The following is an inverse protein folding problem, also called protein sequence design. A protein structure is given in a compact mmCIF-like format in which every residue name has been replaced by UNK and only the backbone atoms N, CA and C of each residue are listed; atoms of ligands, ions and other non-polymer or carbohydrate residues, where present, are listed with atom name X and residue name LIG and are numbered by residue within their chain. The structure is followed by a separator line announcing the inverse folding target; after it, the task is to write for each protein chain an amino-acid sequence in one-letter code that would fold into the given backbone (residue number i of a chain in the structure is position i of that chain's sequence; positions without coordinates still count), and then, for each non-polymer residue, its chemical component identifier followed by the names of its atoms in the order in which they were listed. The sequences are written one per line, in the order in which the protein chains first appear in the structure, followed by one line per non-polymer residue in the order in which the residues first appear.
data_IF_923466130730
#
_entry.id   IF_923466130730
#
_cell.length_a   1.000
_cell.length_b   1.000
_cell.length_c   1.000
_cell.angle_alpha   90.00
_cell.angle_beta   90.00
_cell.angle_gamma   90.00
#
_symmetry.space_group_name_H-M   'P 1'
#
loop_
_entity.id
_entity.type
_entity.pdbx_description
1 polymer ?
#
# COMPACT_ATOMS: atom_id res chain seq x y z
N UNK A 1 3.26 20.17 -14.84
CA UNK A 1 2.77 20.98 -14.00
C UNK A 1 4.03 21.66 -13.16
N UNK A 2 4.86 22.67 -14.03
CA UNK A 2 6.08 23.02 -13.35
C UNK A 2 6.43 23.21 -11.82
N UNK A 3 7.78 23.00 -11.25
CA UNK A 3 7.80 23.24 -10.23
C UNK A 3 7.20 22.13 -9.24
N UNK A 4 6.21 21.16 -9.56
CA UNK A 4 5.51 20.22 -9.05
C UNK A 4 6.90 19.25 -8.03
N UNK A 5 5.99 18.61 -6.89
CA UNK A 5 6.44 18.04 -5.95
C UNK A 5 5.94 16.42 -6.03
N UNK A 6 6.47 15.47 -6.06
CA UNK A 6 6.47 14.06 -5.99
C UNK A 6 7.01 13.65 -4.88
N UNK A 7 6.33 12.36 -4.48
CA UNK A 7 7.20 11.35 -3.58
C UNK A 7 6.64 10.15 -4.09
N UNK A 8 7.72 9.09 -3.77
CA UNK A 8 7.68 7.86 -4.16
C UNK A 8 8.25 7.43 -3.10
N UNK A 9 7.24 6.63 -1.94
CA UNK A 9 7.86 6.04 -0.72
C UNK A 9 7.63 4.45 -0.79
N UNK A 10 8.31 3.43 0.28
CA UNK A 10 7.92 2.40 0.67
C UNK A 10 7.89 2.42 2.16
N UNK A 11 8.06 1.36 3.12
CA UNK A 11 8.11 0.88 4.55
C UNK A 11 9.97 1.62 4.56
N UNK A 12 10.46 1.03 3.58
CA UNK A 12 12.26 1.45 3.58
C UNK A 12 12.65 1.77 2.07
N UNK A 13 13.50 2.57 2.06
CA UNK A 13 13.98 2.77 0.96
C UNK A 13 14.56 1.89 0.21
N UNK A 14 15.48 0.80 0.98
CA UNK A 14 16.47 -0.15 0.52
C UNK A 14 15.30 -0.66 -0.58
N UNK A 15 13.82 -1.62 0.15
CA UNK A 15 13.40 -2.22 -0.13
C UNK A 15 12.39 -1.40 -1.97
N UNK A 16 12.67 -0.67 -1.39
CA UNK A 16 11.90 0.66 -2.71
C UNK A 16 12.82 0.74 -3.80
N UNK A 17 14.61 0.76 -3.55
CA UNK A 17 15.24 0.94 -4.41
C UNK A 17 15.86 -0.28 -5.31
N UNK A 18 15.68 -1.46 -4.52
CA UNK A 18 15.64 -2.85 -5.47
C UNK A 18 14.54 -3.33 -5.77
N UNK A 19 13.25 -2.44 -6.34
CA UNK A 19 12.04 -3.51 -6.51
C UNK A 19 11.56 -1.80 -7.15
N UNK A 20 10.64 -0.82 -7.12
CA UNK A 20 9.97 -0.42 -7.57
C UNK A 20 10.62 0.86 -8.86
N UNK A 21 11.77 1.39 -8.02
CA UNK A 21 13.03 2.24 -8.44
C UNK A 21 13.40 1.79 -9.66
N UNK A 22 13.72 0.42 -10.19
CA UNK A 22 14.42 -0.20 -11.03
C UNK A 22 13.19 -0.74 -11.86
N UNK A 23 11.70 -0.73 -11.31
CA UNK A 23 11.15 -0.66 -12.88
C UNK A 23 10.55 1.07 -13.23
N UNK A 24 10.57 1.62 -12.12
CA UNK A 24 10.54 3.50 -12.50
C UNK A 24 11.69 4.08 -13.31
N UNK A 25 13.16 3.16 -13.51
CA UNK A 25 14.25 3.47 -14.23
C UNK A 25 13.92 3.36 -15.59
N UNK A 26 13.35 1.36 -15.38
CA UNK A 26 13.75 0.98 -16.94
C UNK A 26 12.60 1.18 -17.47
N UNK A 27 11.08 1.43 -17.27
CA UNK A 27 10.23 1.32 -18.01
C UNK A 27 9.35 2.90 -18.08
N UNK A 28 9.53 3.25 -16.94
CA UNK A 28 8.17 4.75 -16.78
C UNK A 28 9.40 6.23 -16.99
N UNK A 29 10.66 6.29 -16.14
CA UNK A 29 11.75 7.43 -16.56
C UNK A 29 12.57 7.02 -17.57
N UNK A 30 12.71 6.24 -18.47
CA UNK A 30 13.91 5.36 -19.24
C UNK A 30 14.10 6.41 -20.66
N UNK A 31 12.96 7.08 -21.24
CA UNK A 31 12.84 8.17 -22.24
C UNK A 31 13.33 9.33 -21.92
N UNK A 32 12.69 10.06 -20.59
CA UNK A 32 12.54 11.19 -20.17
C UNK A 32 14.19 11.42 -19.75
N UNK A 33 15.11 10.08 -18.77
CA UNK A 33 16.59 10.44 -18.56
C UNK A 33 17.41 10.40 -19.64
N UNK A 34 16.39 9.74 -21.01
CA UNK A 34 17.55 9.93 -22.45
C UNK A 34 17.70 11.01 -23.04
N UNK A 35 16.83 11.37 -22.31
CA UNK A 35 16.05 12.45 -23.53
C UNK A 35 16.39 14.26 -22.70
N UNK A 36 17.36 13.85 -21.63
CA UNK A 36 18.09 14.83 -20.45
C UNK A 36 16.72 15.61 -20.17
N UNK A 37 15.60 15.44 -20.06
CA UNK A 37 14.29 15.96 -19.57
C UNK A 37 14.47 15.65 -18.05
N UNK A 38 14.98 14.40 -17.02
CA UNK A 38 14.93 14.41 -15.99
C UNK A 38 16.24 13.46 -15.59
N UNK A 39 16.88 14.12 -14.17
CA UNK A 39 18.13 13.41 -13.65
C UNK A 39 17.91 12.90 -12.30
N UNK A 40 18.30 11.78 -12.08
CA UNK A 40 18.79 10.90 -10.38
C UNK A 40 19.54 11.95 -9.86
N UNK A 41 19.46 12.43 -8.70
CA UNK A 41 20.07 13.02 -7.73
C UNK A 41 20.06 11.91 -6.25
N UNK A 42 21.16 11.40 -6.43
CA UNK A 42 21.55 10.38 -4.75
C UNK A 42 21.18 10.96 -3.50
N UNK A 43 21.09 12.02 -3.70
CA UNK A 43 20.96 12.73 -1.88
C UNK A 43 22.47 12.91 -1.63
N UNK A 44 22.02 13.65 -0.52
CA UNK A 44 22.98 14.47 0.71
C UNK A 44 23.09 14.08 1.80
N UNK A 45 23.51 14.67 3.00
CA UNK A 45 23.44 15.15 4.18
C UNK A 45 22.04 15.94 4.34
N UNK A 46 21.70 16.96 3.41
CA UNK A 46 20.65 18.11 3.52
C UNK A 46 19.48 17.57 2.64
N UNK A 47 19.77 16.94 1.87
CA UNK A 47 18.53 16.67 0.66
C UNK A 47 18.59 14.97 0.45
N UNK A 48 17.43 14.91 0.23
CA UNK A 48 16.74 13.29 -0.02
C UNK A 48 17.02 12.98 -1.33
N UNK A 49 17.46 11.93 -1.58
CA UNK A 49 17.46 11.08 -3.12
C UNK A 49 16.57 11.65 -3.66
N UNK A 50 16.34 12.22 -5.20
CA UNK A 50 15.08 12.03 -5.46
C UNK A 50 15.56 12.57 -7.42
N UNK A 51 14.67 12.37 -7.88
CA UNK A 51 14.30 12.62 -9.72
C UNK A 51 14.19 14.37 -10.04
N UNK A 52 14.93 15.12 -10.91
CA UNK A 52 14.61 16.18 -10.84
C UNK A 52 14.97 16.90 -12.04
N UNK A 53 13.68 17.53 -12.56
CA UNK A 53 13.12 17.83 -14.15
C UNK A 53 13.48 19.24 -14.43
N UNK A 54 13.80 19.33 -15.72
CA UNK A 54 14.21 20.65 -16.58
C UNK A 54 13.53 21.55 -16.37
N UNK A 55 12.08 21.31 -15.99
CA UNK A 55 11.02 22.43 -15.19
C UNK A 55 10.69 22.69 -13.72
N UNK A 56 11.87 22.40 -13.15
CA UNK A 56 11.86 22.47 -11.47
C UNK A 56 11.41 21.78 -10.55
N UNK A 57 10.14 21.22 -11.40
CA UNK A 57 9.68 19.49 -11.04
C UNK A 57 10.52 18.81 -10.43
N UNK A 58 10.18 18.02 -8.99
CA UNK A 58 10.99 16.87 -8.46
C UNK A 58 10.03 15.62 -8.11
N UNK A 59 10.86 14.52 -8.16
CA UNK A 59 10.09 13.79 -7.01
C UNK A 59 10.89 12.85 -6.25
N UNK A 60 10.89 13.10 -5.01
CA UNK A 60 11.44 12.66 -3.84
C UNK A 60 11.30 10.84 -3.60
N UNK A 61 12.32 10.45 -3.07
CA UNK A 61 12.24 9.24 -2.87
C UNK A 61 13.15 8.59 -1.75
N UNK A 62 12.26 8.05 -0.89
CA UNK A 62 11.96 7.61 0.59
C UNK A 62 11.22 6.45 1.12
N UNK A 63 12.08 6.14 2.37
CA UNK A 63 11.09 5.02 3.13
C UNK A 63 10.44 5.40 4.64
N UNK A 64 9.38 5.22 4.74
CA UNK A 64 9.17 5.79 6.35
C UNK A 64 9.62 4.74 7.91
N UNK A 65 10.86 3.76 6.94
CA UNK A 65 11.52 3.87 8.04
C UNK A 65 12.78 5.10 8.67
N UNK A 66 12.52 5.72 7.76
CA UNK A 66 13.43 7.11 8.17
C UNK A 66 12.72 8.41 7.36
N UNK A 67 11.18 8.71 8.00
CA UNK A 67 10.70 10.09 7.42
C UNK A 67 10.53 11.23 7.40
N UNK A 68 11.88 11.78 8.86
CA UNK A 68 12.24 12.90 9.16
C UNK A 68 12.27 13.53 7.78
N UNK A 69 13.19 12.65 7.09
CA UNK A 69 13.72 13.35 5.49
C UNK A 69 13.20 13.79 4.36
N UNK A 70 12.21 12.64 4.44
CA UNK A 70 10.98 13.13 3.54
C UNK A 70 9.36 14.23 4.12
N UNK A 71 9.63 14.27 5.50
CA UNK A 71 8.15 14.94 5.71
C UNK A 71 8.59 15.95 6.27
N UNK A 72 9.69 16.53 6.33
CA UNK A 72 9.69 18.27 6.09
C UNK A 72 9.63 18.48 4.91
N UNK A 73 9.23 17.57 3.86
CA UNK A 73 8.58 18.34 2.41
C UNK A 73 7.03 18.85 2.42
N UNK A 74 6.98 19.61 0.83
CA UNK A 74 5.20 19.62 0.99
C UNK A 74 5.38 18.91 -0.70
N UNK A 75 4.37 17.85 -0.99
CA UNK A 75 4.12 17.71 -2.11
C UNK A 75 2.58 17.91 -2.71
N UNK A 76 2.26 17.71 -3.95
CA UNK A 76 1.54 17.35 -4.63
C UNK A 76 0.92 16.16 -4.94
N UNK A 77 1.65 15.18 -4.77
CA UNK A 77 1.26 13.88 -5.04
C UNK A 77 2.21 12.56 -4.46
N UNK A 78 1.64 11.33 -4.17
CA UNK A 78 2.35 10.67 -3.18
C UNK A 78 1.73 9.13 -4.12
N UNK A 79 2.99 8.61 -3.90
CA UNK A 79 3.32 7.12 -4.39
C UNK A 79 3.86 6.19 -3.65
N UNK A 80 2.43 5.41 -3.25
CA UNK A 80 3.04 4.18 -2.36
C UNK A 80 3.15 3.07 -2.46
N UNK A 81 4.30 2.64 -2.87
CA UNK A 81 4.55 1.13 -3.01
C UNK A 81 4.37 0.34 -1.60
N UNK A 82 3.76 -1.03 -1.89
CA UNK A 82 3.27 -1.80 -0.71
C UNK A 82 2.84 -1.40 0.51
N UNK A 83 1.33 -0.73 0.25
CA UNK A 83 1.08 -0.05 0.94
C UNK A 83 0.75 -0.49 2.63
N UNK A 84 0.48 -1.98 2.35
CA UNK A 84 -0.13 -2.62 3.51
C UNK A 84 1.42 -3.02 4.52
N UNK A 85 2.87 -2.62 4.10
CA UNK A 85 4.07 -2.76 4.95
C UNK A 85 3.73 -1.31 5.70
N UNK A 86 2.86 -0.16 5.67
CA UNK A 86 3.02 1.04 6.51
C UNK A 86 1.85 1.01 7.41
N UNK A 87 1.43 1.66 8.49
CA UNK A 87 0.68 1.93 9.28
C UNK A 87 0.17 3.07 9.23
N UNK A 88 -1.21 2.92 9.89
CA UNK A 88 -2.23 4.13 9.25
C UNK A 88 -1.97 5.36 9.57
N UNK A 89 -0.50 5.67 10.55
CA UNK A 89 -0.34 7.13 11.33
C UNK A 89 1.03 6.90 10.02
N UNK A 90 1.43 6.17 9.18
CA UNK A 90 2.82 6.77 8.64
C UNK A 90 1.58 7.29 7.39
N UNK A 91 0.45 6.72 6.64
CA UNK A 91 -0.38 6.87 5.66
C UNK A 91 -0.94 8.43 5.78
N UNK A 92 -1.46 8.81 7.13
CA UNK A 92 -1.79 9.86 7.35
C UNK A 92 -0.84 11.36 7.34
N UNK A 93 0.56 10.79 8.03
CA UNK A 93 1.44 11.56 8.09
C UNK A 93 1.70 12.17 6.62
N UNK A 94 1.87 10.92 5.69
CA UNK A 94 1.85 11.15 4.07
C UNK A 94 0.93 12.15 3.46
N UNK A 95 -0.46 12.16 4.08
CA UNK A 95 -1.33 12.72 3.80
C UNK A 95 -0.96 14.37 4.40
N UNK A 96 -0.98 14.40 5.48
CA UNK A 96 -0.70 15.85 5.81
C UNK A 96 0.38 16.72 4.96
N UNK A 97 1.09 15.94 4.21
CA UNK A 97 2.36 16.84 3.54
C UNK A 97 1.55 17.14 1.92
N UNK A 98 0.74 16.78 1.55
CA UNK A 98 0.20 16.80 0.14
C UNK A 98 -0.49 18.61 0.41
N UNK A 99 0.13 19.59 0.24
CA UNK A 99 -0.40 20.60 -0.05
C UNK A 99 0.78 21.77 -0.77
N UNK A 100 2.00 21.03 -1.36
CA UNK A 100 2.68 22.09 -2.44
C UNK A 100 1.72 23.34 -3.32
N UNK A 101 0.60 22.93 -3.33
CA UNK A 101 -0.25 23.30 -4.23
C UNK A 101 0.06 24.03 -5.41
N UNK A 102 0.82 23.06 -5.91
CA UNK A 102 1.69 23.43 -8.21
C UNK A 102 0.78 22.54 -8.76
N UNK A 103 0.01 21.55 -8.25
CA UNK A 103 -0.95 20.80 -9.37
C UNK A 103 -2.33 21.43 -8.64
N UNK A 104 -3.43 21.21 -9.79
CA UNK A 104 -4.89 21.77 -9.53
C UNK A 104 -5.82 20.94 -8.45
N UNK A 105 -4.80 19.16 -8.14
CA UNK A 105 -5.21 18.54 -7.01
C UNK A 105 -3.83 17.53 -6.75
N UNK A 106 -4.35 17.40 -5.10
CA UNK A 106 -3.72 16.56 -4.49
C UNK A 106 -3.82 14.98 -4.87
N UNK A 107 -3.06 13.67 -4.56
CA UNK A 107 -3.35 12.86 -4.78
C UNK A 107 -2.32 12.17 -4.18
N UNK A 108 -3.36 10.52 -3.58
CA UNK A 108 -2.31 9.47 -3.20
C UNK A 108 -2.74 8.41 -3.89
N UNK A 109 -1.50 7.70 -4.56
CA UNK A 109 -1.65 6.36 -5.06
C UNK A 109 -1.24 5.37 -4.49
N UNK A 110 -1.60 3.95 -4.09
CA UNK A 110 -1.13 2.70 -3.73
C UNK A 110 -1.30 1.79 -4.21
N UNK A 111 -0.14 0.83 -4.20
CA UNK A 111 -0.24 -0.32 -4.73
C UNK A 111 -0.01 -1.50 -3.85
N UNK A 112 -1.31 -2.31 -3.38
CA UNK A 112 -0.66 -3.76 -2.67
C UNK A 112 -0.84 -4.91 -2.84
N UNK A 113 -0.90 -6.08 -2.45
CA UNK A 113 -1.12 -7.06 -2.36
C UNK A 113 -2.26 -7.14 -1.27
N UNK A 114 -3.34 -8.06 -1.33
CA UNK A 114 -4.65 -8.32 0.04
C UNK A 114 -3.72 -9.13 0.86
N UNK A 115 -4.50 -8.59 1.91
CA UNK A 115 -3.99 -8.86 3.24
C UNK A 115 -5.10 -9.47 4.35
N UNK A 116 -5.21 -9.68 5.31
CA UNK A 116 -6.25 -9.58 6.50
C UNK A 116 -7.65 -8.82 5.74
N UNK A 117 -8.93 -8.87 6.10
CA UNK A 117 -10.11 -8.02 6.17
C UNK A 117 -10.12 -6.85 6.62
N UNK A 118 -9.16 -7.25 8.16
CA UNK A 118 -9.55 -6.16 9.07
C UNK A 118 -7.69 -5.26 9.58
N UNK A 119 -7.40 -5.17 8.01
CA UNK A 119 -5.83 -4.02 7.73
C UNK A 119 -6.62 -3.10 7.56
N UNK A 120 -5.22 -2.50 8.34
CA UNK A 120 -6.10 -0.74 8.37
C UNK A 120 -6.66 0.08 7.12
N UNK A 121 -6.06 -0.38 5.94
CA UNK A 121 -5.89 -0.13 4.04
C UNK A 121 -7.42 -0.43 4.11
N UNK A 122 -7.49 -2.08 3.76
CA UNK A 122 -9.17 -2.48 3.87
C UNK A 122 -10.03 -1.96 4.41
N UNK A 123 -10.08 -1.74 6.13
CA UNK A 123 -10.79 -0.41 6.81
C UNK A 123 -11.13 0.85 6.39
N UNK A 124 -10.36 1.25 5.85
CA UNK A 124 -10.17 2.77 5.44
C UNK A 124 -11.10 3.11 3.99
N UNK A 125 -10.95 1.56 3.17
CA UNK A 125 -11.60 1.28 1.97
C UNK A 125 -12.92 1.15 2.18
N UNK A 126 -13.28 0.28 2.97
CA UNK A 126 -14.97 0.05 3.61
C UNK A 126 -15.48 0.83 3.82
N UNK A 127 -14.70 2.01 4.43
CA UNK A 127 -15.82 3.16 5.17
C UNK A 127 -15.40 4.15 4.25
N UNK A 128 -15.21 4.37 2.98
CA UNK A 128 -14.83 4.72 1.40
C UNK A 128 -13.75 6.48 1.96
N UNK A 129 -13.48 6.43 2.67
CA UNK A 129 -12.21 6.95 3.20
C UNK A 129 -10.97 7.15 1.62
N UNK A 130 -10.87 6.05 1.06
CA UNK A 130 -10.09 5.64 -0.01
C UNK A 130 -10.34 4.67 -0.70
N UNK A 131 -10.17 4.97 -2.02
CA UNK A 131 -10.86 4.32 -3.21
C UNK A 131 -10.29 2.85 -3.39
N UNK A 132 -10.89 1.65 -3.43
CA UNK A 132 -10.17 0.38 -3.56
C UNK A 132 -10.72 0.52 -5.01
N UNK A 133 -9.32 0.29 -6.04
CA UNK A 133 -9.40 0.09 -7.63
C UNK A 133 -8.74 -1.77 -7.28
N UNK A 134 -9.38 -2.60 -7.39
CA UNK A 134 -9.39 -3.84 -7.74
C UNK A 134 -8.77 -4.23 -9.16
N UNK A 135 -6.98 -4.44 -9.01
CA UNK A 135 -6.58 -5.12 -10.45
C UNK A 135 -6.57 -6.83 -10.18
N UNK A 136 -6.54 -7.47 -11.15
CA UNK A 136 -6.73 -9.58 -11.25
C UNK A 136 -6.00 -9.52 -12.57
N UNK A 137 -4.73 -10.44 -12.54
CA UNK A 137 -4.18 -11.26 -13.17
C UNK A 137 -4.44 -11.07 -14.50
N UNK A 138 -6.27 -11.57 -14.65
CA UNK A 138 -6.94 -11.11 -16.34
C UNK A 138 -6.96 -10.19 -16.68
N UNK A 139 -6.74 -9.17 -15.81
CA UNK A 139 -6.15 -7.79 -16.60
C UNK A 139 -4.95 -7.07 -17.23
N UNK A 140 -4.02 -8.42 -17.44
CA UNK A 140 -2.54 -7.91 -17.63
C UNK A 140 -2.76 -8.37 -18.64
N UNK A 141 -2.82 -7.65 -19.64
CA UNK A 141 -2.54 -7.99 -21.24
C UNK A 141 -0.98 -8.70 -21.55
N UNK A 142 -0.29 -8.68 -20.72
CA UNK A 142 1.53 -9.63 -20.84
C UNK A 142 1.18 -11.07 -20.38
N UNK A 143 -0.52 -11.27 -19.72
CA UNK A 143 -0.63 -12.52 -19.20
C UNK A 143 -1.64 -13.13 -19.86
N UNK A 144 -2.57 -12.33 -19.95
CA UNK A 144 -3.48 -13.36 -21.59
C UNK A 144 -3.83 -11.79 -22.65
N UNK A 145 -4.33 -12.68 -23.64
CA UNK A 145 -4.39 -12.30 -24.84
C UNK A 145 -5.58 -11.02 -24.74
N UNK A 146 -6.41 -10.44 -26.00
CA UNK A 146 -7.72 -9.98 -25.94
C UNK A 146 -8.86 -11.15 -25.95
N UNK A 147 -8.87 -12.30 -26.85
CA UNK A 147 -9.41 -13.27 -26.72
C UNK A 147 -9.81 -13.90 -25.47
N UNK A 148 -9.26 -13.60 -23.90
CA UNK A 148 -9.04 -14.32 -22.91
C UNK A 148 -8.06 -15.31 -23.16
N UNK A 149 -7.46 -15.70 -24.02
CA UNK A 149 -6.59 -17.22 -23.93
C UNK A 149 -5.37 -16.60 -22.92
N UNK A 150 -4.55 -17.94 -22.44
CA UNK A 150 -3.21 -17.21 -21.69
C UNK A 150 -2.05 -16.92 -22.85
N UNK A 151 -1.27 -15.73 -22.48
CA UNK A 151 0.05 -15.90 -23.47
C UNK A 151 1.18 -17.07 -22.65
N UNK A 152 2.25 -17.64 -23.56
CA UNK A 152 3.14 -18.40 -23.09
C UNK A 152 3.74 -17.84 -21.51
N UNK A 153 3.73 -16.31 -21.30
CA UNK A 153 4.08 -15.70 -20.02
C UNK A 153 3.06 -15.96 -19.43
N UNK A 154 2.01 -15.84 -19.20
CA UNK A 154 0.35 -16.25 -18.38
C UNK A 154 0.25 -17.52 -18.30
N UNK A 155 0.49 -18.47 -19.15
CA UNK A 155 0.67 -19.85 -18.71
C UNK A 155 1.58 -20.46 -17.90
N UNK A 156 2.93 -19.71 -18.26
CA UNK A 156 3.96 -20.04 -16.98
C UNK A 156 3.36 -19.61 -15.32
N UNK A 157 3.24 -18.70 -15.99
CA UNK A 157 3.00 -17.24 -14.19
C UNK A 157 1.39 -17.84 -13.29
N UNK A 158 0.89 -18.05 -14.28
CA UNK A 158 -0.37 -17.96 -13.47
C UNK A 158 -0.39 -19.76 -12.88
N UNK A 159 0.14 -20.75 -13.40
CA UNK A 159 0.18 -21.94 -13.02
C UNK A 159 1.57 -21.62 -11.73
N UNK A 160 2.36 -21.31 -11.36
CA UNK A 160 3.19 -21.33 -10.39
C UNK A 160 1.97 -20.37 -9.20
N UNK A 161 0.82 -19.85 -9.89
CA UNK A 161 -0.09 -19.28 -8.51
C UNK A 161 -1.14 -20.30 -8.12
N UNK A 162 -1.27 -21.01 -9.61
CA UNK A 162 -2.36 -22.26 -8.96
C UNK A 162 -2.16 -23.38 -7.97
N UNK A 163 -0.78 -23.02 -8.36
CA UNK A 163 -0.20 -24.21 -7.07
C UNK A 163 -0.10 -24.04 -5.82
N UNK A 164 -0.21 -22.54 -5.63
CA UNK A 164 -0.27 -22.06 -4.30
C UNK A 164 -1.29 -22.62 -3.49
N UNK A 165 -1.36 -23.40 -2.23
CA UNK A 165 -2.31 -23.30 -1.07
C UNK A 165 -2.64 -22.61 -0.38
N UNK A 166 -4.56 -22.66 0.53
CA UNK A 166 -4.71 -21.69 1.67
C UNK A 166 -4.65 -20.43 0.96
N UNK A 167 -4.48 -19.41 1.77
CA UNK A 167 -4.77 -18.22 2.16
C UNK A 167 -3.91 -17.64 1.67
N UNK A 168 -2.51 -18.37 0.87
CA UNK A 168 -1.32 -17.91 0.04
C UNK A 168 -2.31 -17.62 -1.55
N UNK A 169 -2.98 -18.66 -2.16
CA UNK A 169 -3.36 -18.80 -3.25
C UNK A 169 -4.54 -17.88 -3.20
N UNK A 170 -5.96 -17.40 -2.11
CA UNK A 170 -6.41 -16.77 -1.99
C UNK A 170 -5.97 -15.46 -2.11
N UNK A 171 -5.28 -14.80 -1.24
CA UNK A 171 -4.54 -13.79 -1.88
C UNK A 171 -3.56 -13.49 -3.10
N UNK A 172 -2.65 -14.11 -3.49
CA UNK A 172 -2.07 -13.81 -4.21
C UNK A 172 -2.75 -14.34 -5.90
N UNK A 173 -3.14 -15.20 -5.77
CA UNK A 173 -3.99 -16.13 -7.01
C UNK A 173 -5.11 -15.03 -7.39
N UNK A 174 -6.04 -15.41 -6.10
CA UNK A 174 -7.46 -14.11 -6.45
C UNK A 174 -7.89 -12.98 -6.05
N UNK A 175 -6.61 -12.51 -5.31
CA UNK A 175 -6.49 -10.95 -5.16
C UNK A 175 -7.59 -10.67 -3.95
N UNK A 176 -8.03 -11.55 -2.95
CA UNK A 176 -8.88 -11.89 -2.04
C UNK A 176 -8.07 -11.44 -0.48
N UNK A 177 -8.47 -10.41 -0.13
CA UNK A 177 -8.91 -10.64 1.74
C UNK A 177 -9.22 -11.02 2.61
N UNK A 178 -8.30 -12.09 2.75
CA UNK A 178 -8.82 -12.60 3.63
C UNK A 178 -7.94 -13.25 4.97
N UNK A 179 -8.58 -13.92 5.82
CA UNK A 179 -7.70 -13.85 7.02
C UNK A 179 -6.74 -15.04 7.25
N UNK A 180 -5.46 -15.26 7.74
CA UNK A 180 -4.51 -16.10 7.94
C UNK A 180 -5.10 -17.05 8.40
N UNK A 181 -4.74 -18.38 8.42
CA UNK A 181 -4.82 -19.85 8.39
C UNK A 181 -4.58 -19.67 9.94
N UNK A 182 -5.53 -20.01 11.20
CA UNK A 182 -5.23 -19.96 12.44
C UNK A 182 -5.91 -19.11 13.18
N UNK A 183 -6.74 -18.23 12.49
CA UNK A 183 -7.53 -17.49 13.25
C UNK A 183 -8.84 -18.12 13.58
N UNK A 184 -9.04 -18.46 15.34
CA UNK A 184 -9.69 -18.85 15.95
C UNK A 184 -10.97 -18.29 15.45
N UNK A 185 -11.58 -17.67 14.82
CA UNK A 185 -12.70 -16.59 14.60
C UNK A 185 -12.72 -16.33 12.72
N UNK A 186 -12.50 -17.26 12.51
CA UNK A 186 -12.81 -16.43 10.73
C UNK A 186 -12.99 -15.58 10.09
N UNK A 187 -14.80 -15.54 10.84
CA UNK A 187 -16.02 -15.63 10.39
C UNK A 187 -15.79 -13.58 11.34
N UNK A 188 -14.87 -13.60 12.04
CA UNK A 188 -15.17 -11.77 12.98
C UNK A 188 -15.05 -10.86 11.77
N UNK A 189 -16.04 -9.95 11.80
CA UNK A 189 -15.90 -9.19 10.79
C UNK A 189 -16.54 -7.64 11.96
N UNK A 190 -15.32 -7.08 11.54
CA UNK A 190 -15.62 -5.71 12.89
C UNK A 190 -16.67 -4.99 12.23
N UNK A 191 -17.05 -4.74 11.05
CA UNK A 191 -18.53 -4.24 10.53
C UNK A 191 -19.62 -4.57 10.97
N UNK A 192 -19.53 -5.93 11.43
CA UNK A 192 -20.96 -6.52 11.63
C UNK A 192 -20.45 -7.20 13.34
N UNK A 193 -19.79 -7.23 14.17
CA UNK A 193 -19.33 -7.95 15.47
C UNK A 193 -18.99 -6.72 16.10
N UNK A 194 -18.58 -5.61 15.47
CA UNK A 194 -18.70 -4.30 16.89
C UNK A 194 -20.11 -3.58 16.88
N UNK A 195 -20.31 -3.17 17.81
CA UNK A 195 -21.44 -2.54 18.23
C UNK A 195 -21.03 -1.25 19.38
N UNK A 196 -21.54 0.35 18.48
CA UNK A 196 -21.59 1.41 19.74
C UNK A 196 -21.42 1.21 21.13
N UNK A 197 -21.05 1.43 21.88
CA UNK A 197 -20.79 1.76 23.39
C UNK A 197 -22.06 1.74 24.06
N UNK A 198 -23.10 1.02 24.19
CA UNK A 198 -24.60 1.65 24.91
C UNK A 198 -24.52 0.96 26.40
N UNK A 199 -25.19 1.62 27.27
CA UNK A 199 -25.31 1.60 28.61
C UNK A 199 -26.25 -0.16 28.60
N UNK A 200 -25.55 -0.92 29.16
CA UNK A 200 -26.02 -2.17 29.53
C UNK A 200 -27.60 -1.97 30.69
N UNK A 201 -28.37 -2.17 30.04
CA UNK A 201 -29.81 -2.57 30.88
C UNK A 201 -29.73 -3.25 32.29
N UNK A 202 -30.48 -2.79 33.47
CA UNK A 202 -29.71 -3.27 35.05
C UNK A 202 -30.43 -4.62 34.90
N UNK A 203 -31.26 -4.76 34.18
CA UNK A 203 -32.57 -6.33 34.38
C UNK A 203 -31.12 -7.33 33.42
N UNK A 204 -30.05 -6.94 32.69
CA UNK A 204 -29.26 -8.00 32.23
C UNK A 204 -28.66 -8.70 33.32
N UNK A 205 -28.59 -10.42 33.24
CA UNK A 205 -27.78 -11.17 34.07
C UNK A 205 -26.30 -10.94 33.25
N UNK A 206 -25.72 -10.78 34.34
CA UNK A 206 -24.07 -10.51 33.83
C UNK A 206 -23.40 -11.47 34.84
N UNK A 207 -22.17 -12.54 33.38
CA UNK A 207 -21.62 -13.12 33.90
C UNK A 207 -20.51 -12.99 34.05
N UNK A 208 -19.59 -13.47 34.51
CA UNK A 208 -18.16 -12.83 34.60
C UNK A 208 -17.27 -14.51 34.34
N UNK A 209 -16.03 -14.42 33.71
CA UNK A 209 -15.39 -15.15 33.53
C UNK A 209 -14.19 -14.87 33.44
N UNK A 210 -12.98 -15.91 33.97
CA UNK A 210 -11.84 -15.63 33.65
C UNK A 210 -11.09 -16.87 33.69
N UNK A 211 -9.91 -16.32 32.79
CA UNK A 211 -9.40 -17.81 32.30
C UNK A 211 -7.53 -17.34 32.72
N UNK A 212 -6.65 -18.35 33.48
CA UNK A 212 -5.76 -18.49 34.32
C UNK A 212 -4.71 -18.60 33.15
N UNK A 213 -3.85 -17.67 32.37
CA UNK A 213 -2.95 -17.87 31.60
C UNK A 213 -1.84 -18.57 32.42
N UNK A 214 -0.91 -19.54 31.64
CA UNK A 214 0.46 -19.82 32.42
C UNK A 214 1.40 -19.08 32.55
N UNK A 215 1.46 -18.49 31.59
CA UNK A 215 2.70 -17.39 31.38
C UNK A 215 2.23 -16.39 30.95
N UNK A 216 1.04 -15.50 30.70
CA UNK A 216 0.25 -13.89 31.01
C UNK A 216 -0.51 -14.19 32.20
N UNK A 217 -0.77 -13.02 32.94
CA UNK A 217 -1.24 -13.73 34.06
C UNK A 217 -2.86 -13.43 33.91
N UNK A 218 -3.46 -13.03 33.55
CA UNK A 218 -5.00 -12.51 33.15
C UNK A 218 -5.27 -12.37 31.65
N UNK A 219 -6.26 -12.78 30.73
CA UNK A 219 -7.28 -11.57 29.94
C UNK A 219 -8.67 -12.07 30.05
#
# INVERSE_FOLDING_TARGET
YPNSRGLIVRKTLASLGSTALVTWREHVAKEAISAGLMAYYGGSAEEPPQYRFTNGSKIMVGGMDKPTRIMSSEYDFAYVQEAIELTEADWEAITTRLRNGRMPYQMILADTNPDTPIHWLKVRCNQGKTTLLESRHEDNPTLLNADGTRTPRGVEYISKLDNLSGVRKQRLRHGLWVAAEGMIYEEYDPAVHLIDRFRIPADWTRYWSVDFGYVNPFV
#
